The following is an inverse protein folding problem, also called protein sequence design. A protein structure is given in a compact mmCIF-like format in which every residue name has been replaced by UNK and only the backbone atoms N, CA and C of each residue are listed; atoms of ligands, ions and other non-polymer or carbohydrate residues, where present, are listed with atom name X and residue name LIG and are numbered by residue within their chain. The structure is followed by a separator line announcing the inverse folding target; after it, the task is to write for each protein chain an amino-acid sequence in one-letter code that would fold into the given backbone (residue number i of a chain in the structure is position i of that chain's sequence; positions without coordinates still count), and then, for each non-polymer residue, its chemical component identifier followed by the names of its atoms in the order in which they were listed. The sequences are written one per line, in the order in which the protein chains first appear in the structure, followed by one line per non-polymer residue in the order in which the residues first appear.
data_IF_270600391795
#
_entry.id   IF_270600391795
#
_cell.length_a   1.000
_cell.length_b   1.000
_cell.length_c   1.000
_cell.angle_alpha   90.00
_cell.angle_beta   90.00
_cell.angle_gamma   90.00
#
_symmetry.space_group_name_H-M   'P 1'
#
loop_
_entity.id
_entity.type
_entity.pdbx_description
1 polymer ?
#
# COMPACT_ATOMS: atom_id res chain seq x y z
N UNK A 1 -9.96 35.40 -53.41
CA UNK A 1 -10.33 34.97 -52.10
C UNK A 1 -9.22 33.89 -52.16
N UNK A 2 -7.85 34.69 -51.57
CA UNK A 2 -6.69 33.94 -51.01
C UNK A 2 -6.33 34.11 -49.48
N UNK A 3 -6.68 35.07 -49.41
CA UNK A 3 -5.96 35.73 -47.71
C UNK A 3 -6.74 35.22 -46.19
N UNK A 4 -7.66 34.82 -46.27
CA UNK A 4 -8.36 34.15 -45.45
C UNK A 4 -7.63 32.62 -44.90
N UNK A 5 -6.62 32.09 -45.36
CA UNK A 5 -6.86 30.76 -45.21
C UNK A 5 -5.21 31.11 -43.80
N UNK A 6 -4.33 31.92 -43.85
CA UNK A 6 -2.96 32.25 -43.09
C UNK A 6 -3.66 32.91 -41.95
N UNK A 7 -4.70 33.20 -41.79
CA UNK A 7 -4.86 34.25 -40.53
C UNK A 7 -5.24 33.09 -39.82
N UNK A 8 -6.46 32.09 -40.29
CA UNK A 8 -6.58 31.26 -39.35
C UNK A 8 -5.94 29.99 -38.60
N UNK A 9 -4.84 29.76 -39.62
CA UNK A 9 -3.74 29.07 -38.52
C UNK A 9 -2.87 29.53 -37.45
N UNK A 10 -2.41 31.12 -37.57
CA UNK A 10 -2.05 31.55 -36.85
C UNK A 10 -2.78 31.82 -35.05
N UNK A 11 -4.06 31.98 -35.42
CA UNK A 11 -4.79 32.07 -34.18
C UNK A 11 -4.34 30.39 -33.59
N UNK A 12 -4.22 29.33 -34.06
CA UNK A 12 -4.79 28.01 -33.77
C UNK A 12 -3.34 28.03 -32.79
N UNK A 13 -1.79 28.57 -33.43
CA UNK A 13 -0.74 28.41 -32.99
C UNK A 13 -0.47 29.05 -31.89
N UNK A 14 -1.08 30.10 -31.26
CA UNK A 14 -0.87 31.12 -30.37
C UNK A 14 -1.74 30.80 -29.15
N UNK A 15 -3.26 29.41 -29.37
CA UNK A 15 -3.72 29.19 -28.49
C UNK A 15 -2.66 27.69 -27.61
N UNK A 16 -1.88 27.34 -27.86
CA UNK A 16 -0.94 26.37 -27.55
C UNK A 16 0.22 26.47 -26.30
N UNK A 17 0.45 28.18 -26.16
CA UNK A 17 1.28 28.34 -25.69
C UNK A 17 0.92 29.68 -24.59
N UNK A 18 -0.52 28.95 -23.86
CA UNK A 18 -1.13 29.49 -22.54
C UNK A 18 -0.12 28.89 -21.44
N UNK A 19 0.61 29.32 -20.61
CA UNK A 19 0.70 29.07 -19.58
C UNK A 19 -0.13 28.18 -18.74
N UNK A 20 0.07 26.92 -18.64
CA UNK A 20 -1.12 26.40 -18.03
C UNK A 20 -0.17 26.55 -16.50
N UNK A 21 -1.14 27.64 -15.71
CA UNK A 21 -1.11 28.35 -14.60
C UNK A 21 -1.29 26.76 -13.64
N UNK A 22 0.35 25.99 -12.83
CA UNK A 22 -0.19 25.17 -12.29
C UNK A 22 -1.13 26.06 -10.84
N UNK A 23 -2.31 25.34 -10.68
CA UNK A 23 -2.88 25.76 -9.82
C UNK A 23 -2.16 25.12 -8.08
N UNK A 24 -1.46 25.00 -8.13
CA UNK A 24 -0.85 24.21 -6.89
C UNK A 24 -1.65 24.57 -5.92
N UNK A 25 -2.81 23.88 -5.74
CA UNK A 25 -4.05 24.22 -4.65
C UNK A 25 -3.39 24.62 -3.16
N UNK A 26 -3.00 25.45 -2.81
CA UNK A 26 -2.66 25.86 -1.55
C UNK A 26 -2.89 25.15 -0.41
N UNK A 27 -2.86 23.59 -0.21
CA UNK A 27 -2.83 23.32 0.42
C UNK A 27 -1.80 23.24 1.77
N UNK A 28 -2.22 23.35 3.44
CA UNK A 28 -2.04 23.80 4.03
C UNK A 28 -0.36 22.68 4.89
N UNK A 29 -0.10 21.44 4.30
CA UNK A 29 0.44 20.63 4.44
C UNK A 29 1.22 19.89 2.99
N UNK A 30 2.39 19.33 3.23
CA UNK A 30 2.97 18.67 2.21
C UNK A 30 2.66 17.15 2.11
N UNK A 31 2.57 16.70 1.11
CA UNK A 31 2.15 15.21 1.10
C UNK A 31 3.63 14.30 1.14
N UNK A 32 3.42 13.26 1.82
CA UNK A 32 4.44 12.27 2.08
C UNK A 32 4.55 10.72 1.64
N UNK A 33 4.78 9.75 2.32
CA UNK A 33 4.68 8.14 1.90
C UNK A 33 3.29 8.05 2.36
N UNK A 34 2.92 6.79 1.58
CA UNK A 34 1.76 6.39 1.25
C UNK A 34 1.68 4.84 2.47
N UNK A 35 0.79 4.83 3.41
CA UNK A 35 0.46 3.81 4.08
C UNK A 35 -0.80 2.78 3.75
N UNK A 36 -0.74 1.65 3.83
CA UNK A 36 -1.38 0.94 3.70
C UNK A 36 -1.58 0.13 5.15
N UNK A 37 -2.84 -0.06 5.89
CA UNK A 37 -2.99 -0.41 6.90
C UNK A 37 -4.05 -1.56 7.18
N UNK A 38 -3.72 -2.38 7.82
CA UNK A 38 -4.71 -3.69 7.93
C UNK A 38 -5.08 -4.03 9.26
N UNK A 39 -6.46 -3.64 9.62
CA UNK A 39 -6.75 -4.20 11.35
C UNK A 39 -7.60 -5.32 11.70
N UNK A 40 -6.90 -5.91 12.77
CA UNK A 40 -7.10 -7.03 13.43
C UNK A 40 -7.29 -7.54 14.62
N UNK A 41 -8.20 -7.97 14.91
CA UNK A 41 -8.37 -8.80 16.13
C UNK A 41 -7.68 -10.09 16.60
N UNK A 42 -6.86 -10.36 17.64
CA UNK A 42 -6.95 -11.70 17.38
C UNK A 42 -7.97 -12.37 19.16
N UNK A 43 -8.24 -13.49 18.53
CA UNK A 43 -8.74 -14.43 20.16
C UNK A 43 -8.85 -14.16 20.90
N UNK A 44 -9.30 -14.85 22.22
CA UNK A 44 -8.55 -15.00 23.41
C UNK A 44 -7.52 -15.73 23.58
N UNK A 45 -6.31 -15.41 23.85
CA UNK A 45 -5.11 -16.42 24.07
C UNK A 45 -4.60 -16.41 22.94
N UNK A 46 -4.74 -15.91 21.59
CA UNK A 46 -4.58 -16.05 20.22
C UNK A 46 -3.22 -15.54 19.86
N UNK A 47 -3.06 -14.48 20.45
CA UNK A 47 -1.79 -13.52 20.42
C UNK A 47 -0.91 -13.49 19.72
N UNK A 48 0.25 -14.62 20.98
CA UNK A 48 1.36 -14.61 20.38
C UNK A 48 1.69 -15.50 19.34
N UNK A 49 0.73 -16.54 19.00
CA UNK A 49 0.42 -18.03 18.16
C UNK A 49 0.29 -16.95 17.01
N UNK A 50 -0.50 -15.83 16.72
CA UNK A 50 -0.90 -15.33 15.61
C UNK A 50 0.29 -14.26 14.43
N UNK A 51 1.27 -13.95 16.39
CA UNK A 51 2.59 -13.49 15.65
C UNK A 51 3.66 -14.20 15.28
N UNK A 52 3.72 -15.47 15.90
CA UNK A 52 4.37 -16.51 15.26
C UNK A 52 4.18 -16.96 14.10
N UNK A 53 3.18 -16.59 13.34
CA UNK A 53 2.33 -17.11 12.04
C UNK A 53 3.09 -16.38 11.09
N UNK A 54 2.80 -14.40 11.50
CA UNK A 54 2.92 -13.59 10.87
C UNK A 54 4.54 -13.52 10.33
N UNK A 55 5.63 -13.82 11.58
CA UNK A 55 6.84 -14.07 11.73
C UNK A 55 7.59 -14.78 9.91
N UNK A 56 6.72 -15.66 10.05
CA UNK A 56 6.86 -16.60 8.68
C UNK A 56 6.65 -16.70 7.90
N UNK A 57 5.13 -15.73 7.60
CA UNK A 57 4.50 -15.57 6.61
C UNK A 57 4.52 -14.00 5.96
N UNK A 58 3.46 -13.16 6.57
CA UNK A 58 3.56 -11.73 6.19
C UNK A 58 4.80 -11.12 6.54
N UNK A 59 5.71 -10.96 7.62
CA UNK A 59 6.89 -10.57 7.69
C UNK A 59 7.86 -11.00 6.81
N UNK A 60 8.07 -12.60 6.22
CA UNK A 60 9.03 -12.88 5.30
C UNK A 60 8.79 -12.20 4.23
N UNK A 61 7.07 -12.26 3.44
CA UNK A 61 6.94 -11.65 2.60
C UNK A 61 7.42 -10.05 2.29
N UNK A 62 7.24 -9.30 3.56
CA UNK A 62 7.61 -8.15 3.90
C UNK A 62 9.54 -7.79 3.71
N UNK A 63 9.82 -8.50 4.13
CA UNK A 63 11.29 -8.42 3.96
C UNK A 63 12.07 -8.64 2.51
N UNK A 64 11.40 -9.60 1.50
CA UNK A 64 11.63 -9.68 -0.34
C UNK A 64 11.06 -8.67 -0.08
N UNK A 65 10.40 -7.71 -0.40
CA UNK A 65 9.23 -6.73 -0.82
C UNK A 65 9.99 -5.58 -0.52
N UNK A 66 10.45 -5.68 0.52
CA UNK A 66 11.25 -4.21 1.12
C UNK A 66 13.07 -4.39 -0.02
N UNK A 67 13.34 -5.39 -0.37
CA UNK A 67 14.51 -5.92 -0.67
C UNK A 67 14.33 -6.27 -2.65
N UNK A 68 13.07 -5.99 -3.17
CA UNK A 68 12.94 -6.09 -4.72
C UNK A 68 12.12 -4.72 -4.83
N UNK A 69 11.95 -3.57 -3.57
CA UNK A 69 12.07 -2.41 -3.79
C UNK A 69 10.11 -1.90 -4.45
N UNK A 70 9.21 -3.28 -3.94
CA UNK A 70 8.30 -2.96 -4.12
C UNK A 70 7.37 -1.71 -3.09
N UNK A 71 8.09 -2.19 -1.84
CA UNK A 71 7.73 -1.34 -0.56
C UNK A 71 9.09 -0.32 -0.15
N UNK A 72 8.54 0.75 0.40
CA UNK A 72 9.93 1.37 1.10
C UNK A 72 10.09 0.66 2.24
N UNK A 73 9.23 0.31 3.27
CA UNK A 73 9.06 -0.39 4.94
C UNK A 73 7.51 -0.79 5.38
N UNK A 74 7.63 -1.58 6.64
CA UNK A 74 6.34 -2.24 7.22
C UNK A 74 6.90 -1.85 8.72
N UNK A 75 5.65 -2.06 9.62
CA UNK A 75 5.59 -1.92 10.70
C UNK A 75 4.57 -2.97 11.17
N UNK A 76 4.55 -3.18 12.33
CA UNK A 76 3.61 -4.16 13.24
C UNK A 76 3.41 -3.45 14.18
N UNK A 77 2.29 -2.80 14.55
CA UNK A 77 1.99 -2.40 16.00
C UNK A 77 0.94 -3.43 16.82
N UNK A 78 1.32 -2.95 18.18
CA UNK A 78 0.56 -4.81 19.32
C UNK A 78 -0.04 -3.45 20.43
N UNK A 79 -1.37 -3.51 20.99
CA UNK A 79 -1.43 -2.90 21.25
C UNK A 79 -3.31 -3.77 22.46
N UNK A 80 -3.55 -2.95 23.15
CA UNK A 80 -5.04 -3.59 23.68
C UNK A 80 -6.13 -3.07 22.94
N UNK A 81 -6.65 -3.79 22.39
CA UNK A 81 -8.18 -3.22 21.96
C UNK A 81 -9.06 -2.05 22.99
N UNK A 82 -9.64 -1.13 22.63
CA UNK A 82 -10.22 -0.44 23.34
C UNK A 82 -11.67 -0.61 23.99
N UNK A 83 -12.48 -1.31 23.17
CA UNK A 83 -13.53 -1.97 23.16
C UNK A 83 -13.93 -3.68 22.34
N UNK A 84 -15.03 -4.31 22.17
CA UNK A 84 -15.33 -5.22 21.26
C UNK A 84 -15.05 -5.00 20.29
N UNK A 85 -15.33 -3.92 19.71
CA UNK A 85 -15.19 -3.74 18.16
C UNK A 85 -14.10 -2.75 18.12
N UNK A 86 -13.19 -2.93 18.09
CA UNK A 86 -11.92 -2.74 18.45
C UNK A 86 -10.84 -3.21 17.83
N UNK A 87 -10.13 -3.34 17.23
CA UNK A 87 -8.81 -4.56 17.06
C UNK A 87 -7.71 -4.49 18.09
N UNK A 88 -6.41 -5.38 17.90
CA UNK A 88 -5.41 -4.96 18.78
C UNK A 88 -3.76 -5.35 18.19
N UNK A 89 -4.36 -4.98 16.69
CA UNK A 89 -3.26 -5.02 15.78
C UNK A 89 -3.40 -4.23 14.41
N UNK A 90 -2.16 -3.70 14.12
CA UNK A 90 -2.32 -3.57 13.17
C UNK A 90 -0.98 -3.29 12.41
N UNK A 91 -1.23 -3.99 11.09
CA UNK A 91 0.10 -4.43 9.94
C UNK A 91 0.27 -2.90 8.90
N UNK A 92 1.12 -2.84 9.18
CA UNK A 92 0.96 -1.45 8.29
C UNK A 92 2.31 -1.71 6.74
N UNK A 93 1.88 -0.99 5.88
CA UNK A 93 2.97 -1.13 4.84
C UNK A 93 3.23 0.20 3.72
N UNK A 94 4.48 0.49 3.71
CA UNK A 94 4.32 1.90 3.36
C UNK A 94 5.04 1.50 2.05
N UNK A 95 4.28 2.71 1.47
CA UNK A 95 4.61 2.64 -0.31
C UNK A 95 5.19 3.98 -0.54
N UNK A 96 5.93 4.24 -1.52
CA UNK A 96 6.38 5.55 -1.56
C UNK A 96 5.46 6.59 -1.73
N UNK A 97 4.21 6.26 -2.87
CA UNK A 97 3.00 7.11 -3.19
C UNK A 97 1.99 6.16 -3.99
N UNK A 98 1.12 6.90 -4.27
CA UNK A 98 -0.04 6.19 -4.61
C UNK A 98 0.06 5.05 -6.00
N UNK A 99 1.18 5.66 -7.01
CA UNK A 99 1.20 4.95 -8.22
C UNK A 99 1.18 3.65 -7.88
N UNK A 100 1.85 2.86 -6.58
CA UNK A 100 2.17 1.96 -5.89
C UNK A 100 1.09 0.77 -6.07
N UNK A 101 0.18 1.49 -6.28
CA UNK A 101 -1.49 1.13 -6.07
C UNK A 101 -1.88 0.78 -7.47
N UNK A 102 -1.34 1.20 -8.75
CA UNK A 102 -1.87 1.17 -10.35
C UNK A 102 -1.35 -0.25 -10.77
N UNK A 103 -2.21 -0.59 -11.43
CA UNK A 103 -2.02 -2.18 -12.09
C UNK A 103 -0.60 -2.47 -12.15
N UNK A 104 0.10 -3.16 -12.47
CA UNK A 104 1.58 -3.07 -12.99
C UNK A 104 2.00 -4.78 -13.31
N UNK A 105 1.99 -5.38 -14.45
CA UNK A 105 2.42 -6.59 -14.56
C UNK A 105 3.48 -7.20 -13.77
N UNK A 106 4.69 -6.06 -14.11
CA UNK A 106 6.23 -6.19 -13.88
C UNK A 106 6.02 -6.93 -11.93
N UNK A 107 5.30 -5.59 -11.22
CA UNK A 107 5.18 -5.36 -10.09
C UNK A 107 4.21 -6.81 -9.43
N UNK A 108 3.36 -6.98 -10.05
CA UNK A 108 2.72 -8.55 -9.65
C UNK A 108 3.32 -9.30 -9.82
N UNK A 109 4.88 -9.76 -10.59
CA UNK A 109 4.82 -10.80 -11.21
C UNK A 109 6.34 -10.89 -9.90
N UNK A 110 6.77 -9.65 -9.46
CA UNK A 110 7.32 -9.82 -8.33
C UNK A 110 6.77 -10.34 -7.24
N UNK A 111 5.27 -9.64 -6.76
CA UNK A 111 4.70 -10.61 -5.59
C UNK A 111 4.48 -11.81 -5.86
N UNK A 112 4.06 -11.94 -6.77
CA UNK A 112 4.11 -13.45 -6.90
C UNK A 112 4.96 -14.43 -6.63
N UNK A 113 6.55 -14.03 -7.52
CA UNK A 113 7.45 -14.70 -6.43
C UNK A 113 8.06 -14.89 -5.53
N UNK A 114 7.68 -13.60 -4.82
CA UNK A 114 7.85 -13.52 -3.28
C UNK A 114 7.08 -14.54 -2.43
N UNK A 115 6.14 -14.50 -3.00
CA UNK A 115 4.84 -15.31 -2.28
C UNK A 115 5.17 -16.83 -2.71
N UNK A 116 5.35 -17.08 -3.93
CA UNK A 116 6.38 -18.48 -4.18
C UNK A 116 7.17 -18.95 -3.38
N UNK A 117 8.66 -18.22 -3.52
CA UNK A 117 9.60 -18.64 -2.30
C UNK A 117 9.13 -18.69 -1.15
N UNK A 118 8.45 -18.10 -0.54
CA UNK A 118 7.81 -18.51 0.78
C UNK A 118 7.03 -19.13 1.37
N UNK A 119 6.15 -19.76 -0.03
CA UNK A 119 5.50 -21.14 0.05
C UNK A 119 6.26 -22.15 0.07
N UNK A 120 7.12 -21.96 -1.37
CA UNK A 120 8.48 -23.28 -1.12
C UNK A 120 8.83 -23.67 0.06
N UNK A 121 9.40 -22.19 1.01
CA UNK A 121 10.36 -22.51 2.27
C UNK A 121 9.83 -23.36 3.24
N UNK A 122 8.02 -23.07 3.40
CA UNK A 122 7.19 -22.99 4.14
C UNK A 122 6.58 -24.87 3.88
N UNK A 123 6.90 -24.81 2.85
CA UNK A 123 5.89 -25.99 2.57
C UNK A 123 4.69 -26.18 2.84
N UNK A 124 4.16 -27.75 3.36
CA UNK A 124 2.90 -27.59 3.75
C UNK A 124 2.82 -27.26 5.25
N UNK A 125 3.68 -26.51 5.74
CA UNK A 125 3.36 -25.68 7.18
C UNK A 125 2.96 -23.97 6.74
N UNK A 126 3.09 -23.42 5.35
CA UNK A 126 2.33 -22.42 5.17
C UNK A 126 0.60 -22.25 5.20
N UNK A 127 0.49 -23.74 4.48
CA UNK A 127 -1.28 -23.52 4.22
C UNK A 127 -1.58 -23.70 5.73
N UNK A 128 -1.07 -24.75 6.47
CA UNK A 128 -1.55 -25.10 8.15
C UNK A 128 -1.47 -24.02 8.74
N UNK A 129 -0.65 -22.80 8.77
CA UNK A 129 -0.01 -21.19 9.48
C UNK A 129 -1.34 -20.28 8.53
N UNK A 130 -1.55 -20.28 7.13
CA UNK A 130 -2.43 -19.70 6.82
C UNK A 130 -3.89 -19.46 7.34
N UNK A 131 -4.59 -20.80 7.21
CA UNK A 131 -5.62 -21.22 7.11
C UNK A 131 -6.05 -21.03 8.85
N UNK A 132 -5.28 -21.34 9.32
CA UNK A 132 -5.60 -21.53 11.33
C UNK A 132 -5.88 -19.90 11.42
N UNK A 133 -5.38 -18.86 10.77
CA UNK A 133 -5.74 -17.20 10.90
C UNK A 133 -7.23 -17.10 10.54
N UNK A 134 -8.02 -17.78 10.25
CA UNK A 134 -9.82 -17.87 10.69
C UNK A 134 -10.12 -17.85 11.87
N UNK A 135 -9.04 -18.81 12.47
CA UNK A 135 -9.45 -19.48 13.70
C UNK A 135 -9.41 -18.32 14.71
N UNK A 136 -8.25 -18.07 14.64
CA UNK A 136 -7.22 -17.12 15.78
C UNK A 136 -7.31 -15.68 15.57
N UNK A 137 -7.99 -15.32 14.71
CA UNK A 137 -8.62 -13.50 14.88
C UNK A 137 -9.40 -13.04 13.57
N UNK A 138 -9.93 -12.09 13.74
CA UNK A 138 -11.10 -11.41 13.09
C UNK A 138 -10.47 -10.13 12.24
N UNK A 139 -10.94 -10.04 11.03
CA UNK A 139 -10.74 -8.65 9.79
C UNK A 139 -11.67 -7.72 10.20
N UNK A 140 -10.70 -6.28 10.69
CA UNK A 140 -11.66 -5.25 10.69
C UNK A 140 -11.34 -4.65 9.93
N UNK A 141 -10.76 -4.70 8.54
CA UNK A 141 -10.79 -4.07 7.26
C UNK A 141 -9.51 -3.47 7.20
N UNK A 142 -8.97 -2.60 5.67
CA UNK A 142 -7.80 -1.68 5.42
C UNK A 142 -8.58 -0.50 5.58
N UNK A 143 -7.17 0.42 5.24
CA UNK A 143 -7.11 1.55 4.96
C UNK A 143 -5.51 2.18 4.32
N UNK A 144 -6.26 3.28 3.34
CA UNK A 144 -4.77 3.65 2.42
C UNK A 144 -4.55 5.34 3.16
N UNK A 145 -3.70 5.39 3.56
CA UNK A 145 -3.60 6.91 4.36
C UNK A 145 -2.14 7.29 3.52
N UNK A 146 -2.24 8.60 4.03
CA UNK A 146 -1.16 9.20 3.23
C UNK A 146 -0.34 10.29 4.57
N UNK A 147 1.17 10.15 4.79
CA UNK A 147 1.54 11.00 5.50
C UNK A 147 1.48 12.68 5.41
N UNK A 148 1.00 13.12 6.28
CA UNK A 148 1.35 14.91 5.67
C UNK A 148 2.06 15.67 6.92
N UNK A 149 2.51 16.55 6.38
CA UNK A 149 3.34 17.54 7.36
C UNK A 149 3.19 18.71 6.92
N UNK A 150 2.45 19.31 8.57
CA UNK A 150 2.40 20.99 8.40
C UNK A 150 3.67 22.00 7.85
N UNK A 151 2.76 23.03 7.25
CA UNK A 151 3.73 23.94 6.56
C UNK A 151 3.96 25.22 8.33
#
# INVERSE_FOLDING_TARGET
MKNLSIFSLSVLLILLFLPVQNLAQDIPYDEGTVWNLAFIRTAVNSTDDYLKGLKNTWEANMKEAVKEGLIKSYKILLGSAANQEDYNIILLIEYENMASFDPDPVKDKKWDAIEEKIKDKMQDEYEKTVSNYEVIRQWYGRKIMREIYLK
#
